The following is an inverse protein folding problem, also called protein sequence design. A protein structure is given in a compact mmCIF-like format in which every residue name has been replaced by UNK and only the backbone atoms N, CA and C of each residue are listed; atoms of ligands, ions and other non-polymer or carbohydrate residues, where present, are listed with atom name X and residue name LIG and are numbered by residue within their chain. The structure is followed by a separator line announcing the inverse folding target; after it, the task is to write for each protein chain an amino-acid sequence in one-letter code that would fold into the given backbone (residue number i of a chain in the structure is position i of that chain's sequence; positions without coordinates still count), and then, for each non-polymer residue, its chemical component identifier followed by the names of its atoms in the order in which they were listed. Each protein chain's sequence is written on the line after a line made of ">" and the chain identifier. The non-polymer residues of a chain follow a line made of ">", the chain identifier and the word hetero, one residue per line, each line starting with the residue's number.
data_IF_259944047444
#
_entry.id   IF_259944047444
#
_cell.length_a   1.000
_cell.length_b   1.000
_cell.length_c   1.000
_cell.angle_alpha   90.00
_cell.angle_beta   90.00
_cell.angle_gamma   90.00
#
_symmetry.space_group_name_H-M   'P 1'
#
loop_
_entity.id
_entity.type
_entity.pdbx_description
1 polymer ?
#
# COMPACT_ATOMS: atom_id res chain seq x y z
N UNK A 1 -11.14 -3.83 -23.07
CA UNK A 1 -10.26 -2.64 -22.45
C UNK A 1 -10.91 -1.59 -21.38
N UNK A 2 -12.00 -1.56 -21.08
CA UNK A 2 -12.42 -1.32 -20.05
C UNK A 2 -11.61 -1.63 -18.72
N UNK A 3 -12.17 -3.10 -18.49
CA UNK A 3 -11.54 -3.90 -17.54
C UNK A 3 -10.25 -3.06 -16.72
N UNK A 4 -9.51 -3.06 -17.53
CA UNK A 4 -7.94 -2.91 -17.62
C UNK A 4 -7.99 -1.66 -16.98
N UNK A 5 -8.45 -0.09 -17.94
CA UNK A 5 -8.58 0.89 -16.96
C UNK A 5 -9.74 1.11 -15.77
N UNK A 6 -10.34 -0.15 -15.86
CA UNK A 6 -10.38 0.51 -13.92
C UNK A 6 -9.96 -0.16 -12.76
N UNK A 7 -9.45 -1.46 -13.16
CA UNK A 7 -8.09 -1.82 -12.38
C UNK A 7 -6.94 -1.02 -12.01
N UNK A 8 -6.40 0.29 -13.52
CA UNK A 8 -5.06 0.05 -13.06
C UNK A 8 -4.81 0.92 -11.72
N UNK A 9 -5.89 1.92 -11.44
CA UNK A 9 -5.39 2.49 -10.03
C UNK A 9 -4.96 1.79 -8.69
N UNK A 10 -6.53 0.41 -9.08
CA UNK A 10 -6.25 -0.25 -7.60
C UNK A 10 -4.89 -1.04 -7.74
N UNK A 11 -4.43 -1.53 -9.01
CA UNK A 11 -3.38 -2.32 -9.02
C UNK A 11 -1.77 -1.19 -8.71
N UNK A 12 -1.73 -0.17 -8.95
CA UNK A 12 -1.37 0.80 -8.45
C UNK A 12 -0.97 1.00 -7.40
N UNK A 13 -1.72 1.39 -6.31
CA UNK A 13 -1.47 1.66 -5.24
C UNK A 13 -1.33 0.01 -4.25
N UNK A 14 -2.05 -1.14 -4.81
CA UNK A 14 -1.82 -2.29 -4.06
C UNK A 14 -0.16 -2.18 -4.47
N UNK A 15 0.52 -2.54 -5.55
CA UNK A 15 1.88 -2.54 -6.07
C UNK A 15 2.69 -1.78 -4.82
N UNK A 16 2.23 0.08 -4.81
CA UNK A 16 2.93 0.97 -4.27
C UNK A 16 2.73 0.15 -2.55
N UNK A 17 2.09 -0.58 -1.90
CA UNK A 17 2.00 -0.29 -0.62
C UNK A 17 3.26 -1.92 -0.41
N UNK A 18 3.32 -3.09 -1.20
CA UNK A 18 4.02 -4.11 -0.83
C UNK A 18 5.27 -3.41 -0.99
N UNK A 19 5.15 -2.73 -2.47
CA UNK A 19 7.26 -2.05 -2.61
C UNK A 19 7.52 -1.75 -1.39
N UNK A 20 6.34 -0.30 -0.55
CA UNK A 20 7.27 0.07 0.91
C UNK A 20 7.20 -0.44 1.75
N UNK A 21 6.37 -2.05 1.66
CA UNK A 21 6.51 -2.95 2.71
C UNK A 21 8.02 -3.46 2.26
N UNK A 22 8.06 -4.31 1.64
CA UNK A 22 9.18 -5.11 1.72
C UNK A 22 10.83 -4.01 1.52
N UNK A 23 10.79 -2.07 1.38
CA UNK A 23 11.68 -1.66 1.56
C UNK A 23 11.85 -1.32 3.33
N UNK A 24 10.91 -1.10 3.94
CA UNK A 24 10.47 -1.16 5.81
C UNK A 24 11.26 -2.62 6.55
N UNK A 25 10.70 -3.46 5.78
CA UNK A 25 11.25 -4.75 6.44
C UNK A 25 12.88 -5.35 6.04
N UNK A 26 13.08 -4.46 5.03
CA UNK A 26 14.49 -4.65 4.80
C UNK A 26 15.37 -3.57 5.94
N UNK A 27 14.71 -2.63 5.86
CA UNK A 27 15.63 -1.72 6.77
C UNK A 27 15.09 -2.15 8.68
N UNK A 28 14.38 -2.75 8.45
CA UNK A 28 13.95 -3.09 10.14
C UNK A 28 15.09 -4.59 10.24
N UNK A 29 15.43 -5.16 9.19
CA UNK A 29 16.21 -6.67 9.24
C UNK A 29 17.56 -5.85 9.48
N UNK A 30 18.10 -4.55 8.91
CA UNK A 30 19.17 -4.28 8.83
C UNK A 30 19.22 -3.74 10.74
N UNK A 31 18.43 -3.06 10.62
CA UNK A 31 18.44 -2.43 12.33
C UNK A 31 18.26 -3.30 12.90
N UNK A 32 17.51 -4.29 13.49
CA UNK A 32 18.11 -5.50 13.86
C UNK A 32 19.69 -5.91 14.48
N UNK A 33 20.20 -5.98 13.14
CA UNK A 33 21.33 -6.93 12.98
C UNK A 33 22.20 -5.67 13.38
N UNK A 34 22.64 -4.51 13.62
CA UNK A 34 23.27 -3.51 13.81
C UNK A 34 22.68 -2.80 15.05
N UNK A 35 21.71 -3.17 16.09
CA UNK A 35 21.47 -3.27 17.49
C UNK A 35 22.46 -4.29 17.81
N UNK A 36 22.69 -5.77 17.29
CA UNK A 36 22.80 -6.62 18.33
C UNK A 36 24.59 -6.68 18.26
N UNK A 37 25.01 -6.22 16.58
CA UNK A 37 26.61 -6.69 16.25
C UNK A 37 27.54 -5.26 16.54
N UNK A 38 26.46 -4.28 16.85
CA UNK A 38 26.81 -2.78 16.83
C UNK A 38 26.98 -2.17 15.01
N UNK A 39 26.29 -0.85 15.55
CA UNK A 39 26.66 -0.14 14.09
C UNK A 39 26.84 1.73 15.08
N UNK A 40 27.07 2.09 12.95
CA UNK A 40 27.43 3.50 13.35
C UNK A 40 26.73 4.50 14.24
N UNK A 41 25.01 4.42 13.95
CA UNK A 41 24.36 5.57 14.65
C UNK A 41 23.92 4.50 15.95
N UNK A 42 22.53 5.64 16.33
CA UNK A 42 22.50 5.08 17.80
C UNK A 42 21.64 4.41 17.85
N UNK A 43 21.22 3.36 19.05
CA UNK A 43 20.44 2.63 19.52
C UNK A 43 19.22 3.28 19.25
N UNK A 44 18.55 4.28 19.16
CA UNK A 44 17.53 4.98 19.51
C UNK A 44 16.97 4.82 17.83
N UNK A 45 17.90 5.54 17.17
CA UNK A 45 17.67 5.58 15.92
C UNK A 45 17.25 3.94 15.44
N UNK A 46 17.67 3.27 15.80
CA UNK A 46 17.24 1.84 15.24
C UNK A 46 16.19 0.88 15.54
N UNK A 47 16.17 1.36 16.75
CA UNK A 47 14.53 0.89 17.39
C UNK A 47 13.49 1.89 16.69
N UNK A 48 13.83 3.35 16.41
CA UNK A 48 12.76 3.89 16.16
C UNK A 48 12.48 3.21 14.57
N UNK A 49 13.64 2.61 14.17
CA UNK A 49 13.01 2.10 12.32
C UNK A 49 12.36 0.83 12.31
N UNK A 50 12.70 -0.19 13.43
CA UNK A 50 11.53 -1.01 13.63
C UNK A 50 10.62 -0.86 13.90
N UNK A 51 10.11 0.23 14.65
CA UNK A 51 8.65 1.04 15.69
C UNK A 51 8.16 1.67 14.47
N UNK A 52 8.52 2.17 13.60
CA UNK A 52 8.29 2.81 12.29
C UNK A 52 7.79 1.51 11.17
N UNK A 53 8.48 0.41 11.40
CA UNK A 53 8.28 -0.35 10.36
C UNK A 53 6.92 -1.73 10.83
N UNK A 54 7.05 -1.71 12.27
CA UNK A 54 5.95 -2.38 13.09
C UNK A 54 4.73 -1.26 12.54
N UNK A 55 4.29 0.25 13.26
CA UNK A 55 3.19 0.38 12.57
C UNK A 55 3.03 0.58 11.23
N UNK A 56 3.72 0.14 9.99
CA UNK A 56 3.52 0.66 8.49
C UNK A 56 2.39 -0.97 8.80
N UNK A 57 3.48 -2.15 9.05
CA UNK A 57 2.82 -3.24 8.48
C UNK A 57 1.18 -3.29 9.27
N UNK A 58 1.31 -3.00 10.59
CA UNK A 58 -0.42 -2.91 10.97
C UNK A 58 -1.03 -2.24 10.90
N UNK A 59 -1.07 -0.54 10.43
CA UNK A 59 -1.70 -0.04 10.17
C UNK A 59 -1.83 0.56 8.69
N UNK A 60 -1.06 0.62 8.31
CA UNK A 60 -0.90 0.94 6.52
C UNK A 60 -1.08 -0.18 5.88
N UNK A 61 -0.05 -1.40 5.82
CA UNK A 61 -0.36 -2.58 5.09
C UNK A 61 -1.89 -2.53 4.68
N UNK A 62 -2.21 -3.03 5.71
CA UNK A 62 -3.65 -3.70 6.01
C UNK A 62 -4.59 -3.57 3.96
N UNK A 63 -4.36 -1.91 3.51
CA UNK A 63 -5.09 -0.81 3.00
C UNK A 63 -4.61 -1.65 1.33
N UNK A 64 -3.82 -2.28 1.78
CA UNK A 64 -3.51 -2.91 0.26
C UNK A 64 -4.20 -3.89 -0.23
N UNK A 65 -4.85 -4.69 0.81
CA UNK A 65 -5.76 -5.27 0.72
C UNK A 65 -7.04 -5.11 0.11
N UNK A 66 -7.61 -4.11 0.70
CA UNK A 66 -8.90 -3.18 0.51
C UNK A 66 -8.57 -3.22 -1.24
N UNK A 67 -7.60 -2.37 -1.80
CA UNK A 67 -7.40 -2.42 -3.41
C UNK A 67 -7.17 -3.49 -3.90
N UNK A 68 -6.40 -4.98 -3.27
CA UNK A 68 -6.96 -5.97 -4.01
C UNK A 68 -7.96 -6.43 -4.40
N UNK A 69 -9.27 -5.94 -3.28
CA UNK A 69 -10.35 -6.49 -3.27
C UNK A 69 -11.18 -5.75 -4.63
N UNK A 70 -10.68 -4.63 -4.31
CA UNK A 70 -11.37 -3.67 -5.64
C UNK A 70 -11.01 -4.01 -6.69
N UNK A 71 -9.85 -3.97 -7.25
CA UNK A 71 -9.35 -4.55 -8.65
C UNK A 71 -10.12 -5.53 -9.25
N UNK A 72 -10.21 -6.71 -8.11
CA UNK A 72 -11.15 -7.63 -8.85
C UNK A 72 -12.38 -7.79 -8.60
N UNK A 73 -13.21 -6.77 -8.44
CA UNK A 73 -14.32 -6.20 -8.53
C UNK A 73 -15.34 -6.05 -9.58
N UNK A 74 -15.95 -6.71 -9.97
CA UNK A 74 -16.86 -6.20 -11.20
C UNK A 74 -17.20 -5.01 -11.83
N UNK A 75 -16.81 -5.11 -12.56
CA UNK A 75 -16.67 -3.53 -13.36
C UNK A 75 -18.32 -2.64 -13.57
N UNK A 76 -19.36 -4.09 -13.89
CA UNK A 76 -20.26 -3.53 -14.00
C UNK A 76 -20.87 -2.07 -13.06
N UNK A 77 -20.93 -2.04 -11.71
CA UNK A 77 -20.89 -0.93 -10.99
C UNK A 77 -20.35 0.50 -11.13
N UNK A 78 -19.45 0.55 -12.14
CA UNK A 78 -18.68 1.28 -12.64
C UNK A 78 -19.19 1.66 -14.09
N UNK A 79 -19.96 1.11 -14.68
CA UNK A 79 -20.39 1.48 -16.27
C UNK A 79 -22.27 0.96 -16.15
N UNK A 80 -22.65 1.49 -15.12
CA UNK A 80 -24.03 0.83 -14.69
C UNK A 80 -24.99 2.49 -14.99
N UNK A 81 -24.52 3.11 -14.70
CA UNK A 81 -25.23 4.60 -15.16
C UNK A 81 -24.99 5.15 -16.57
N UNK A 82 -26.02 5.47 -16.80
CA UNK A 82 -25.76 6.04 -18.87
C UNK A 82 -25.51 7.27 -18.17
N UNK A 83 -24.17 8.12 -18.97
CA UNK A 83 -23.76 9.52 -19.26
C UNK A 83 -24.82 11.02 -18.97
N UNK A 84 -26.32 10.41 -19.39
CA UNK A 84 -27.32 10.92 -19.77
C UNK A 84 -28.11 11.53 -18.23
N UNK A 85 -27.79 10.26 -17.22
CA UNK A 85 -28.17 9.88 -16.14
C UNK A 85 -27.56 11.19 -15.13
N UNK A 86 -26.34 11.13 -15.64
CA UNK A 86 -25.37 11.62 -14.62
C UNK A 86 -25.00 13.72 -14.49
N UNK A 87 -25.68 13.69 -15.51
CA UNK A 87 -25.89 15.40 -15.87
C UNK A 87 -26.77 15.93 -14.78
N UNK A 88 -26.12 16.77 -13.83
CA UNK A 88 -27.39 17.83 -12.84
C UNK A 88 -27.32 18.98 -13.45
N UNK A 89 -27.39 19.13 -15.07
CA UNK A 89 -28.38 19.82 -15.73
C UNK A 89 -29.43 19.62 -16.13
N UNK A 90 -31.04 20.28 -15.65
CA UNK A 90 -31.90 20.28 -15.72
C UNK A 90 -31.78 21.69 -16.88
#
# INVERSE_FOLDING_TARGET
>A
RDLVSAAANDFLMYSGYVTMAWMWLRQAAVARDRLGNGGNESEAFYRTKIATAEFYYERLLPRAQAHATSMLSPTRTLMQVAPDDMAFTG
#
